data_IF_110410990659
#
_entry.id   IF_110410990659
#
_cell.length_a   1.000
_cell.length_b   1.000
_cell.length_c   1.000
_cell.angle_alpha   90.00
_cell.angle_beta   90.00
_cell.angle_gamma   90.00
#
_symmetry.space_group_name_H-M   'P 1'
#
loop_
_entity.id
_entity.type
_entity.pdbx_description
1 polymer ?
#
# COMPACT_ATOMS: atom_id res chain seq x y z
N UNK A 1 -26.76 -24.67 4.66
CA UNK A 1 -25.78 -25.19 3.90
C UNK A 1 -25.32 -23.62 4.28
N UNK A 2 -24.07 -23.67 5.19
CA UNK A 2 -23.71 -22.05 4.77
C UNK A 2 -21.70 -22.92 5.83
N UNK A 3 -21.21 -23.01 4.32
CA UNK A 3 -19.09 -23.25 4.58
C UNK A 3 -19.10 -22.29 5.26
N UNK A 4 -19.13 -21.53 6.50
CA UNK A 4 -17.87 -20.66 6.78
C UNK A 4 -16.33 -21.40 6.32
N UNK A 5 -15.97 -21.16 5.33
CA UNK A 5 -14.70 -20.85 5.23
C UNK A 5 -14.23 -20.46 5.89
N UNK A 6 -13.32 -21.39 7.48
CA UNK A 6 -12.01 -20.90 8.30
C UNK A 6 -10.71 -20.08 7.76
N UNK A 7 -11.46 -18.87 7.42
CA UNK A 7 -10.10 -17.88 7.17
C UNK A 7 -9.07 -17.90 8.20
N UNK A 8 -8.24 -18.51 7.98
CA UNK A 8 -6.79 -18.52 9.26
C UNK A 8 -6.79 -17.45 9.73
N UNK A 9 -7.26 -16.33 10.56
CA UNK A 9 -7.17 -15.59 11.14
C UNK A 9 -6.05 -15.67 12.36
N UNK A 10 -4.53 -15.23 11.11
CA UNK A 10 -3.04 -15.35 11.59
C UNK A 10 -3.18 -14.27 12.54
N UNK A 11 -2.92 -14.05 14.31
CA UNK A 11 -2.89 -12.86 15.15
C UNK A 11 -2.08 -11.29 14.29
N UNK A 12 -2.31 -10.36 15.08
CA UNK A 12 -1.78 -8.97 14.21
C UNK A 12 -0.66 -9.18 14.07
N UNK A 13 0.29 -9.41 15.00
CA UNK A 13 2.06 -9.88 14.95
C UNK A 13 2.74 -10.60 14.37
N UNK A 14 2.16 -11.33 14.26
CA UNK A 14 2.07 -12.58 12.92
C UNK A 14 1.93 -11.51 11.27
N UNK A 15 0.85 -10.92 11.10
CA UNK A 15 0.39 -10.32 9.77
C UNK A 15 1.51 -9.12 9.89
N UNK A 16 1.96 -8.32 10.66
CA UNK A 16 2.91 -7.74 10.43
C UNK A 16 4.76 -8.05 10.49
N UNK A 17 5.16 -9.00 11.24
CA UNK A 17 5.79 -10.17 10.52
C UNK A 17 6.27 -10.59 9.08
N UNK A 18 4.88 -10.91 8.99
CA UNK A 18 4.64 -11.32 7.39
C UNK A 18 4.42 -10.28 6.38
N UNK A 19 4.15 -9.31 6.82
CA UNK A 19 4.57 -7.59 6.17
C UNK A 19 6.05 -7.10 5.62
N UNK A 20 6.69 -7.61 6.86
CA UNK A 20 7.79 -7.33 6.89
C UNK A 20 8.68 -8.06 6.07
N UNK A 21 8.58 -9.63 6.09
CA UNK A 21 9.32 -10.66 5.41
C UNK A 21 9.19 -10.70 4.42
N UNK A 22 7.84 -10.56 3.78
CA UNK A 22 7.52 -10.44 2.17
C UNK A 22 9.04 -8.91 1.91
N UNK A 23 8.98 -8.10 2.51
CA UNK A 23 9.71 -6.59 1.74
C UNK A 23 8.53 -5.92 1.24
N UNK A 24 7.22 -6.06 1.39
CA UNK A 24 6.08 -5.03 0.54
C UNK A 24 6.50 -3.78 0.61
N UNK A 25 6.61 -3.31 1.46
CA UNK A 25 7.13 -1.90 1.35
C UNK A 25 9.01 -1.77 1.67
N UNK A 26 9.78 -0.96 0.46
CA UNK A 26 11.24 -1.01 0.56
C UNK A 26 11.81 0.48 0.42
N UNK A 27 11.73 1.15 1.11
CA UNK A 27 12.30 2.69 1.10
C UNK A 27 14.01 2.44 0.33
N UNK A 28 14.16 2.85 -0.97
CA UNK A 28 15.02 1.97 -1.69
C UNK A 28 15.41 3.72 -3.00
N UNK A 29 16.51 4.22 -2.77
CA UNK A 29 17.19 5.23 -3.75
C UNK A 29 16.30 6.57 -3.45
N UNK A 30 16.98 7.45 -4.11
CA UNK A 30 16.02 8.36 -4.34
C UNK A 30 16.22 9.32 -5.74
N UNK A 31 15.26 10.29 -5.72
CA UNK A 31 14.74 10.41 -6.77
C UNK A 31 15.57 11.89 -7.72
N UNK A 32 15.88 12.83 -8.82
CA UNK A 32 16.48 13.46 -9.22
C UNK A 32 16.52 14.40 -8.21
N UNK A 33 15.61 14.73 -7.27
CA UNK A 33 15.93 15.69 -6.27
C UNK A 33 16.43 15.92 -5.32
N UNK A 34 16.55 14.35 -4.93
CA UNK A 34 16.87 13.97 -3.57
C UNK A 34 15.94 13.45 -2.22
N UNK A 35 14.75 13.29 -3.29
CA UNK A 35 13.79 13.06 -2.51
C UNK A 35 13.87 11.44 -2.12
N UNK A 36 13.25 10.94 -0.68
CA UNK A 36 13.23 9.40 -0.64
C UNK A 36 12.01 8.64 -1.68
N UNK A 37 12.54 7.15 -2.30
CA UNK A 37 11.75 6.46 -3.12
C UNK A 37 11.12 5.45 -1.84
N UNK A 38 9.85 5.45 -1.47
CA UNK A 38 9.07 4.64 -0.64
C UNK A 38 7.90 3.48 -2.40
N UNK A 39 9.47 1.89 -2.40
CA UNK A 39 8.45 1.45 -3.38
C UNK A 39 7.83 0.42 -2.65
N UNK A 40 6.61 0.41 -2.73
CA UNK A 40 5.66 -0.86 -2.97
C UNK A 40 5.20 -2.01 -3.99
N UNK A 41 5.67 -3.14 -3.66
CA UNK A 41 5.56 -4.46 -4.39
C UNK A 41 3.92 -4.92 -4.42
N UNK A 42 2.92 -4.85 -5.47
CA UNK A 42 2.15 -5.39 -5.53
C UNK A 42 1.93 -6.82 -5.83
N UNK A 43 2.69 -7.20 -6.41
CA UNK A 43 2.68 -8.77 -6.51
C UNK A 43 2.76 -9.59 -5.32
N UNK A 44 3.62 -8.80 -3.95
CA UNK A 44 4.14 -9.76 -2.71
C UNK A 44 3.27 -9.69 -1.94
N UNK A 45 1.70 -8.85 -2.02
CA UNK A 45 0.85 -8.35 -0.68
C UNK A 45 0.00 -9.84 -0.81
N UNK A 46 -0.14 -9.93 1.01
CA UNK A 46 -1.15 -11.26 0.79
C UNK A 46 -2.75 -11.23 1.26
N UNK A 47 -2.93 -10.52 0.62
CA UNK A 47 -4.48 -9.80 0.33
C UNK A 47 -5.77 -10.22 1.51
N UNK A 48 -5.56 -12.40 1.28
CA UNK A 48 -6.06 -12.81 2.07
C UNK A 48 -5.91 -12.96 3.56
N UNK A 49 -4.62 -12.87 3.62
CA UNK A 49 -4.15 -13.27 5.29
C UNK A 49 -3.96 -11.63 6.09
N UNK A 50 -3.50 -10.65 5.09
CA UNK A 50 -3.08 -9.31 5.73
C UNK A 50 -4.69 -8.36 5.86
N UNK A 51 -4.63 -8.15 7.31
CA UNK A 51 -5.96 -6.64 7.45
C UNK A 51 -5.27 -5.48 6.83
N UNK A 52 -5.95 -4.71 6.75
CA UNK A 52 -5.61 -3.28 6.54
C UNK A 52 -5.45 -2.57 8.20
N UNK A 53 -5.43 -3.01 9.18
CA UNK A 53 -5.07 -2.70 10.56
C UNK A 53 -3.90 -2.98 10.54
N UNK A 54 -3.65 -4.09 10.27
CA UNK A 54 -2.12 -4.67 10.38
C UNK A 54 -1.05 -4.07 9.02
N UNK A 55 -1.65 -3.51 8.20
CA UNK A 55 -0.90 -2.46 7.09
C UNK A 55 -0.74 -1.16 7.77
N UNK A 56 -1.75 -0.50 8.31
CA UNK A 56 -1.37 0.98 8.83
C UNK A 56 -0.93 0.75 9.68
N UNK A 57 -0.72 -0.10 10.71
CA UNK A 57 -0.31 -0.31 12.23
C UNK A 57 1.69 -0.38 11.59
N UNK A 58 1.86 -1.36 10.59
CA UNK A 58 3.12 -1.53 10.03
C UNK A 58 3.82 -0.62 9.63
N UNK A 59 2.65 0.37 8.77
CA UNK A 59 3.19 1.93 8.32
C UNK A 59 3.65 2.74 9.24
N UNK A 60 3.24 2.96 10.05
CA UNK A 60 3.07 4.06 11.23
C UNK A 60 3.90 3.82 12.25
N UNK A 61 4.65 2.25 12.49
CA UNK A 61 5.36 2.02 13.41
C UNK A 61 6.87 1.78 12.42
N UNK A 62 6.80 1.68 11.57
CA UNK A 62 8.00 0.97 10.60
C UNK A 62 8.71 1.91 9.46
N UNK A 63 7.71 2.42 8.49
CA UNK A 63 7.79 3.34 7.59
C UNK A 63 7.89 4.51 7.62
N UNK A 64 6.59 5.16 8.34
CA UNK A 64 6.63 6.89 8.43
C UNK A 64 7.30 7.33 8.89
N UNK A 65 8.19 7.01 10.52
CA UNK A 65 9.01 7.14 11.29
C UNK A 65 10.77 7.75 10.29
N UNK A 66 11.00 7.03 9.27
CA UNK A 66 11.59 7.64 8.46
C UNK A 66 11.56 8.45 6.81
N UNK A 67 10.18 8.75 6.90
CA UNK A 67 9.53 9.53 5.90
C UNK A 67 8.89 11.14 6.07
N UNK A 68 9.11 11.23 7.76
CA UNK A 68 8.29 12.47 8.22
C UNK A 68 8.98 13.66 7.99
N UNK A 69 10.47 13.56 8.25
CA UNK A 69 10.98 14.39 7.38
C UNK A 69 12.13 15.05 6.42
N UNK A 70 11.63 14.31 5.17
CA UNK A 70 11.55 15.11 4.05
C UNK A 70 10.93 14.94 3.16
N UNK A 71 11.02 15.18 1.73
CA UNK A 71 9.89 15.18 0.59
C UNK A 71 10.72 13.44 0.25
N UNK A 72 9.38 12.56 0.10
CA UNK A 72 9.24 11.09 -0.93
C UNK A 72 8.25 10.94 -1.90
N UNK A 73 8.68 10.31 -2.71
CA UNK A 73 7.83 9.49 -3.90
C UNK A 73 6.85 8.18 -3.71
N UNK A 74 6.04 7.73 -3.86
CA UNK A 74 5.97 6.08 -3.81
C UNK A 74 5.81 5.71 -5.13
N UNK A 75 6.80 4.78 -5.13
CA UNK A 75 6.50 4.27 -6.35
C UNK A 75 5.75 2.58 -6.41
N UNK A 76 4.38 2.37 -6.75
CA UNK A 76 3.68 1.55 -6.89
C UNK A 76 3.73 0.36 -7.95
N UNK A 77 4.69 -0.58 -7.87
CA UNK A 77 4.82 -1.92 -9.16
C UNK A 77 3.61 -2.90 -8.82
N UNK A 78 3.10 -2.36 -10.33
CA UNK A 78 1.40 -3.63 -10.14
C UNK A 78 1.85 -4.40 -10.69
N UNK A 79 3.40 -4.57 -11.22
CA UNK A 79 3.14 -6.02 -12.04
C UNK A 79 2.97 -7.23 -11.64
N UNK A 80 2.00 -8.21 -12.07
CA UNK A 80 1.67 -9.39 -11.42
C UNK A 80 0.88 -9.51 -10.03
N UNK A 81 -0.15 -8.06 -10.47
CA UNK A 81 -0.99 -8.05 -9.01
C UNK A 81 -2.22 -8.52 -9.76
N UNK A 82 -3.08 -9.33 -9.37
CA UNK A 82 -3.87 -9.97 -9.46
C UNK A 82 -5.34 -9.56 -8.37
N UNK A 83 -6.46 -9.41 -9.06
CA UNK A 83 -7.74 -8.76 -7.98
C UNK A 83 -8.29 -9.67 -7.06
N UNK A 84 -8.41 -11.23 -7.11
CA UNK A 84 -8.56 -12.25 -6.35
C UNK A 84 -7.74 -12.70 -5.33
N UNK A 85 -6.30 -12.51 -5.68
CA UNK A 85 -5.02 -13.34 -5.19
C UNK A 85 -4.64 -11.66 -4.20
N UNK A 86 -4.04 -11.07 -4.59
CA UNK A 86 -3.03 -10.25 -4.12
C UNK A 86 -3.08 -8.43 -4.03
N UNK A 87 -4.54 -8.40 -4.26
CA UNK A 87 -5.01 -7.20 -4.49
C UNK A 87 -6.18 -6.90 -3.06
N UNK A 88 -5.54 -5.99 -2.39
CA UNK A 88 -6.62 -5.45 -1.13
C UNK A 88 -8.26 -4.78 -1.23
N UNK A 89 -8.47 -4.79 -2.68
CA UNK A 89 -9.22 -3.85 -2.69
C UNK A 89 -9.37 -2.24 -2.86
N UNK A 90 -10.12 -1.51 -3.25
CA UNK A 90 -10.54 -0.21 -3.79
C UNK A 90 -10.57 0.35 -2.11
N UNK A 91 -11.66 -0.02 -1.77
CA UNK A 91 -11.96 0.41 0.39
C UNK A 91 -10.99 0.35 1.09
N UNK A 92 -9.93 -1.09 1.43
CA UNK A 92 -8.86 -0.77 1.51
C UNK A 92 -7.98 0.10 1.27
N UNK A 93 -7.47 0.14 -0.21
CA UNK A 93 -6.64 1.41 -0.43
C UNK A 93 -7.10 2.34 0.03
N UNK A 94 -8.18 2.99 -0.05
CA UNK A 94 -8.69 4.06 0.36
C UNK A 94 -8.40 4.16 2.02
N UNK A 95 -8.96 3.46 2.36
CA UNK A 95 -8.16 3.19 4.25
C UNK A 95 -6.73 3.61 4.57
N UNK A 96 -6.33 2.91 3.58
CA UNK A 96 -5.08 3.06 4.23
C UNK A 96 -4.33 4.49 3.68
N UNK A 97 -4.85 5.06 2.59
CA UNK A 97 -4.30 6.80 2.52
C UNK A 97 -5.18 7.42 3.34
N UNK A 98 -6.37 7.14 3.75
CA UNK A 98 -7.18 7.84 5.03
C UNK A 98 -6.18 8.10 6.20
N UNK A 99 -5.88 6.79 6.58
CA UNK A 99 -5.55 6.43 7.76
C UNK A 99 -3.55 7.16 7.83
N UNK A 100 -3.41 7.48 6.45
CA UNK A 100 -1.94 8.36 6.56
C UNK A 100 -1.88 9.41 7.18
N UNK A 101 -0.56 10.03 8.54
CA UNK A 101 -0.73 11.08 8.92
C UNK A 101 -0.56 12.52 8.42
N UNK A 102 -1.09 13.42 8.26
CA UNK A 102 -0.78 14.80 8.08
C UNK A 102 0.60 15.05 7.94
N UNK A 103 1.41 14.89 8.73
CA UNK A 103 2.35 15.22 8.49
C UNK A 103 3.42 14.22 7.49
N UNK A 104 3.26 13.46 6.99
CA UNK A 104 3.73 12.51 6.37
C UNK A 104 2.95 12.59 5.17
N UNK A 105 1.62 12.80 4.93
CA UNK A 105 1.01 13.51 3.57
C UNK A 105 1.54 14.40 2.85
N UNK A 106 1.83 15.55 3.96
CA UNK A 106 2.17 16.93 3.42
C UNK A 106 3.66 16.80 2.75
N UNK A 107 4.70 15.34 3.32
CA UNK A 107 5.90 15.80 2.40
C UNK A 107 5.83 14.30 1.01
N UNK A 108 4.60 14.32 1.04
CA UNK A 108 4.43 13.06 -0.51
C UNK A 108 4.15 13.99 -1.68
N UNK A 109 5.11 13.95 -2.49
CA UNK A 109 5.15 14.52 -3.95
C UNK A 109 4.67 13.81 -4.97
N UNK A 110 4.45 12.50 -5.06
CA UNK A 110 3.86 11.71 -6.14
C UNK A 110 3.88 10.47 -5.57
N UNK A 111 2.26 9.77 -6.54
CA UNK A 111 2.75 8.23 -6.50
C UNK A 111 2.60 7.90 -7.93
N UNK A 112 3.58 7.13 -8.41
CA UNK A 112 3.92 6.24 -9.40
C UNK A 112 3.32 5.19 -9.70
N UNK A 113 2.68 5.22 -11.15
CA UNK A 113 2.03 3.51 -10.97
C UNK A 113 2.50 3.15 -11.95
N UNK A 114 3.81 1.98 -11.94
CA UNK A 114 4.19 1.17 -12.55
C UNK A 114 3.73 -0.47 -13.47
N UNK A 115 3.21 -0.19 -14.53
CA UNK A 115 2.84 -1.74 -15.00
C UNK A 115 1.52 -1.68 -14.94
N UNK A 116 0.82 -0.64 -14.67
CA UNK A 116 -0.37 -0.66 -14.56
C UNK A 116 -1.45 -1.96 -15.51
N UNK A 117 -2.40 -2.53 -15.42
CA UNK A 117 -3.31 -3.52 -16.02
C UNK A 117 -4.08 -2.50 -16.60
N UNK A 118 -4.55 -3.33 -17.77
CA UNK A 118 -5.50 -2.34 -18.73
C UNK A 118 -6.60 -1.73 -17.48
N UNK A 119 -7.35 -3.14 -16.83
CA UNK A 119 -8.03 -3.06 -15.57
C UNK A 119 -7.60 -1.78 -14.50
N UNK A 120 -6.71 -2.07 -14.37
CA UNK A 120 -6.06 -0.84 -13.19
C UNK A 120 -6.02 0.48 -13.95
N UNK A 121 -5.50 0.45 -15.07
CA UNK A 121 -5.70 2.13 -15.86
C UNK A 121 -6.90 2.25 -16.02
N UNK A 122 -7.79 1.64 -16.20
CA UNK A 122 -9.43 2.43 -16.43
C UNK A 122 -9.92 2.54 -14.87
N UNK A 123 -9.89 1.62 -14.03
CA UNK A 123 -9.73 1.99 -12.75
C UNK A 123 -9.88 3.48 -12.34
N UNK A 124 -8.08 4.07 -12.41
CA UNK A 124 -7.69 4.90 -11.87
C UNK A 124 -8.28 5.87 -12.63
N UNK A 125 -8.48 5.95 -13.95
CA UNK A 125 -9.27 6.68 -14.82
C UNK A 125 -10.54 7.59 -14.60
N UNK A 126 -11.41 6.31 -14.40
CA UNK A 126 -12.95 6.11 -13.45
C UNK A 126 -13.00 6.99 -11.99
N UNK A 127 -12.21 6.15 -11.09
CA UNK A 127 -11.99 6.53 -9.62
C UNK A 127 -11.16 6.82 -9.06
N UNK A 128 -9.88 7.38 -9.71
CA UNK A 128 -8.52 7.62 -9.02
C UNK A 128 -8.79 9.38 -8.74
N UNK A 129 -9.75 9.85 -9.01
CA UNK A 129 -10.21 11.02 -8.16
C UNK A 129 -10.68 11.05 -6.72
N UNK A 130 -11.36 10.36 -7.04
CA UNK A 130 -12.26 9.63 -5.83
C UNK A 130 -11.56 9.10 -4.18
N UNK A 131 -10.17 8.45 -4.68
CA UNK A 131 -9.02 7.96 -3.60
C UNK A 131 -7.60 9.06 -3.81
N UNK A 132 -7.70 9.81 -4.91
CA UNK A 132 -6.34 10.82 -4.74
C UNK A 132 -6.65 11.84 -4.43
N UNK A 133 -8.37 12.57 -4.48
CA UNK A 133 -8.33 13.98 -4.15
C UNK A 133 -9.25 14.04 -2.72
N UNK A 134 -8.25 14.04 -1.89
CA UNK A 134 -8.51 14.77 -0.52
C UNK A 134 -9.23 15.38 -0.58
N UNK A 135 -10.84 15.44 -0.07
CA UNK A 135 -11.93 16.01 -0.01
C UNK A 135 -11.30 17.89 0.76
#
# INVERSE_FOLDING_TARGET
MNSQASLMTISLPEQEKLIHKLQIFKIQGKDKRGSSILCVIGKLFPARIVSVEAVNKYLQEKIYPSLEQRQFSIVYLHTGVNRAENFPGIAALRSICDAMPENVKNHLNAVYFLHPSLQSRLFLALFGRLIFTGG
#
